data_IF_146573356394
#
_entry.id   IF_146573356394
#
_cell.length_a   1.000
_cell.length_b   1.000
_cell.length_c   1.000
_cell.angle_alpha   90.00
_cell.angle_beta   90.00
_cell.angle_gamma   90.00
#
_symmetry.space_group_name_H-M   'P 1'
#
loop_
_entity.id
_entity.type
_entity.pdbx_description
1 polymer ?
#
# COMPACT_ATOMS: atom_id res chain seq x y z
N UNK A 1 -35.53 11.51 26.44
CA UNK A 1 -34.05 11.48 26.13
C UNK A 1 -33.36 10.32 26.78
N UNK A 2 -34.26 9.21 25.40
CA UNK A 2 -32.98 9.03 24.37
C UNK A 2 -31.99 8.53 24.75
N UNK A 3 -31.34 7.02 25.38
CA UNK A 3 -31.39 5.54 24.81
C UNK A 3 -30.49 5.04 23.70
N UNK A 4 -29.94 3.74 24.22
CA UNK A 4 -29.06 2.67 23.45
C UNK A 4 -28.11 1.46 24.35
N UNK A 5 -28.93 0.52 24.54
CA UNK A 5 -28.36 -0.58 23.64
C UNK A 5 -27.05 -1.43 23.36
N UNK A 6 -26.80 -2.23 23.60
CA UNK A 6 -27.27 -3.81 23.61
C UNK A 6 -26.20 -5.22 23.86
N UNK A 7 -26.80 -6.17 23.53
CA UNK A 7 -26.27 -7.48 24.02
C UNK A 7 -26.61 -9.09 25.33
N UNK A 8 -27.99 -9.60 24.81
CA UNK A 8 -28.18 -10.80 24.41
C UNK A 8 -26.52 -12.02 24.80
N UNK A 9 -26.34 -13.20 24.55
CA UNK A 9 -27.13 -14.40 24.34
C UNK A 9 -27.33 -15.47 25.30
N UNK A 10 -28.11 -16.72 25.54
CA UNK A 10 -28.46 -17.71 26.42
C UNK A 10 -27.58 -18.80 25.24
N UNK A 11 -27.15 -20.07 26.00
CA UNK A 11 -27.38 -21.45 25.52
C UNK A 11 -27.64 -22.69 26.61
N UNK A 12 -28.47 -23.54 26.66
CA UNK A 12 -28.69 -24.76 27.60
C UNK A 12 -29.37 -25.90 26.31
N UNK A 13 -28.37 -26.80 26.13
CA UNK A 13 -28.59 -28.02 25.44
C UNK A 13 -28.46 -29.41 25.97
N UNK A 14 -29.21 -30.59 26.85
CA UNK A 14 -29.11 -31.92 27.26
C UNK A 14 -29.24 -32.29 25.40
N UNK A 15 -28.83 -33.76 25.87
CA UNK A 15 -28.30 -34.65 24.71
C UNK A 15 -29.18 -36.25 25.36
N UNK A 16 -29.82 -36.97 24.72
CA UNK A 16 -29.96 -37.99 25.24
C UNK A 16 -30.60 -38.88 23.50
N UNK A 17 -29.54 -39.76 23.15
CA UNK A 17 -29.46 -40.39 22.29
C UNK A 17 -28.36 -41.19 21.79
N UNK A 18 -28.34 -42.53 22.15
CA UNK A 18 -27.65 -43.89 21.92
C UNK A 18 -26.16 -44.02 21.27
N UNK A 19 -25.59 -44.90 22.56
CA UNK A 19 -24.78 -46.21 21.88
C UNK A 19 -22.78 -45.66 21.46
N UNK A 20 -22.16 -45.48 22.41
CA UNK A 20 -21.16 -46.41 22.70
C UNK A 20 -20.10 -46.66 23.76
N UNK A 21 -19.84 -47.20 24.25
CA UNK A 21 -18.36 -47.25 25.44
C UNK A 21 -16.91 -46.75 24.63
N UNK A 22 -16.62 -46.41 25.27
CA UNK A 22 -15.29 -46.49 25.81
C UNK A 22 -14.78 -45.78 27.17
N UNK A 23 -14.00 -46.65 28.15
CA UNK A 23 -13.46 -46.07 29.04
C UNK A 23 -11.92 -46.24 29.08
N UNK A 24 -11.09 -45.66 29.66
CA UNK A 24 -11.48 -44.93 31.19
C UNK A 24 -10.51 -43.83 30.98
N UNK A 25 -9.67 -42.79 32.03
CA UNK A 25 -9.61 -42.69 33.25
C UNK A 25 -9.73 -41.65 34.21
N UNK A 26 -9.74 -41.41 35.46
CA UNK A 26 -8.98 -40.58 36.51
C UNK A 26 -8.57 -39.17 36.03
N UNK A 27 -8.91 -38.29 36.67
CA UNK A 27 -9.00 -37.51 37.82
C UNK A 27 -9.28 -36.90 38.42
N UNK A 28 -10.25 -36.32 39.64
CA UNK A 28 -10.60 -35.35 40.68
C UNK A 28 -11.17 -34.04 40.43
N UNK A 29 -11.99 -33.43 41.00
CA UNK A 29 -12.23 -32.28 41.85
C UNK A 29 -12.85 -31.26 41.41
N UNK A 30 -14.23 -30.75 41.20
CA UNK A 30 -15.31 -29.92 42.11
C UNK A 30 -14.79 -29.20 42.76
N UNK A 31 -15.31 -27.91 42.20
CA UNK A 31 -16.24 -26.74 42.44
C UNK A 31 -15.81 -25.71 43.68
N UNK A 32 -15.91 -24.35 42.93
CA UNK A 32 -15.69 -22.85 43.95
C UNK A 32 -16.24 -22.43 43.29
N UNK A 33 -16.89 -21.88 44.78
CA UNK A 33 -17.91 -20.67 45.03
C UNK A 33 -19.11 -20.88 44.52
N UNK A 34 -20.54 -20.42 45.09
CA UNK A 34 -20.08 -18.73 46.03
C UNK A 34 -21.14 -18.73 47.18
N UNK A 35 -20.98 -17.53 48.39
CA UNK A 35 -21.78 -17.70 49.03
C UNK A 35 -22.03 -16.33 49.32
N UNK A 36 -23.45 -16.08 49.70
CA UNK A 36 -24.35 -14.94 49.39
C UNK A 36 -25.61 -15.01 50.36
N UNK A 37 -25.52 -14.09 50.99
CA UNK A 37 -26.92 -13.16 52.27
C UNK A 37 -26.69 -13.44 53.66
N UNK A 38 -27.32 -12.19 53.61
CA UNK A 38 -26.88 -11.35 55.20
C UNK A 38 -28.32 -11.62 56.26
N UNK A 39 -27.75 -11.15 57.36
CA UNK A 39 -28.74 -10.58 58.30
C UNK A 39 -30.22 -10.61 58.34
N UNK A 40 -31.06 -10.68 59.44
CA UNK A 40 -32.18 -10.53 59.87
C UNK A 40 -33.50 -11.35 59.45
N UNK A 41 -33.56 -12.65 60.46
CA UNK A 41 -34.86 -12.94 61.37
C UNK A 41 -34.97 -13.83 62.02
N UNK A 42 -34.92 -14.00 62.96
CA UNK A 42 -35.18 -14.13 64.27
C UNK A 42 -34.96 -13.59 65.77
N UNK A 43 -36.39 -13.07 65.86
CA UNK A 43 -36.51 -12.69 67.24
C UNK A 43 -37.48 -12.75 68.10
N UNK A 44 -37.53 -12.95 69.17
CA UNK A 44 -39.20 -13.45 70.16
C UNK A 44 -39.34 -15.04 70.31
N UNK A 45 -39.02 -15.88 71.33
CA UNK A 45 -39.89 -16.25 72.32
C UNK A 45 -38.83 -16.72 73.55
N UNK A 46 -38.69 -15.78 74.48
CA UNK A 46 -39.13 -16.00 75.86
C UNK A 46 -39.28 -17.76 76.14
N UNK A 47 -38.57 -17.97 76.81
CA UNK A 47 -38.99 -19.40 78.33
C UNK A 47 -38.25 -18.55 79.37
N UNK A 48 -39.16 -18.44 80.43
CA UNK A 48 -38.71 -17.81 81.80
C UNK A 48 -37.40 -18.31 82.96
N UNK A 49 -36.82 -17.45 83.30
CA UNK A 49 -36.22 -17.67 84.45
C UNK A 49 -37.53 -18.51 86.03
N UNK A 50 -36.81 -19.21 85.84
CA UNK A 50 -37.63 -19.80 87.79
C UNK A 50 -36.50 -20.10 88.20
N UNK A 51 -35.90 -19.96 89.65
CA UNK A 51 -35.35 -19.73 90.36
C UNK A 51 -35.26 -21.42 91.15
N UNK A 52 -34.22 -21.59 91.23
CA UNK A 52 -33.67 -22.53 92.26
C UNK A 52 -32.20 -22.64 92.60
N UNK A 53 -32.32 -22.74 93.62
CA UNK A 53 -30.12 -22.39 94.31
C UNK A 53 -29.63 -22.77 94.38
N UNK A 54 -28.38 -22.42 95.06
CA UNK A 54 -27.06 -23.22 95.91
C UNK A 54 -25.61 -23.32 94.25
N UNK A 55 -25.56 -22.21 93.82
CA UNK A 55 -23.43 -22.66 94.49
C UNK A 55 -23.28 -23.72 94.37
N UNK A 56 -22.43 -24.03 92.88
CA UNK A 56 -21.59 -24.69 92.71
C UNK A 56 -20.41 -25.00 91.32
N UNK A 57 -20.48 -23.74 90.71
CA UNK A 57 -19.83 -23.70 89.72
C UNK A 57 -18.80 -22.85 89.84
N UNK A 58 -17.65 -22.84 90.89
CA UNK A 58 -15.96 -22.47 90.87
C UNK A 58 -15.74 -23.96 91.18
N UNK A 59 -14.92 -24.32 90.71
CA UNK A 59 -13.77 -23.87 89.43
C UNK A 59 -12.65 -25.11 89.24
N UNK A 60 -12.17 -25.04 88.17
CA UNK A 60 -11.15 -25.92 87.51
C UNK A 60 -10.16 -25.90 87.76
N UNK A 61 -9.67 -24.47 88.51
CA UNK A 61 -8.55 -23.79 89.30
C UNK A 61 -8.69 -25.19 90.47
N UNK A 62 -9.69 -25.33 91.10
CA UNK A 62 -9.83 -26.03 92.77
C UNK A 62 -8.99 -27.11 92.76
N UNK A 63 -9.71 -27.62 92.00
CA UNK A 63 -9.06 -29.43 91.61
C UNK A 63 -7.37 -29.50 91.52
N UNK A 64 -6.77 -27.87 90.71
CA UNK A 64 -5.35 -28.24 90.35
C UNK A 64 -4.71 -28.28 91.38
N UNK A 65 -5.65 -27.51 92.47
CA UNK A 65 -4.30 -27.31 94.21
C UNK A 65 -4.90 -28.37 95.37
N UNK A 66 -5.98 -29.10 94.72
CA UNK A 66 -6.13 -30.19 95.54
C UNK A 66 -6.05 -31.41 95.60
N UNK A 67 -5.26 -32.08 94.88
CA UNK A 67 -3.98 -32.73 94.30
C UNK A 67 -3.19 -33.43 95.17
N UNK A 68 -2.74 -34.75 96.14
CA UNK A 68 -1.77 -34.51 97.02
C UNK A 68 -0.41 -34.82 95.99
N UNK A 69 0.48 -34.10 96.28
CA UNK A 69 2.14 -34.65 96.42
C UNK A 69 2.26 -35.48 94.80
N UNK A 70 2.11 -34.77 93.47
CA UNK A 70 2.69 -34.45 92.92
C UNK A 70 2.69 -32.98 92.23
N UNK A 71 3.75 -31.88 92.42
CA UNK A 71 3.89 -31.16 91.71
C UNK A 71 5.05 -32.32 90.87
N UNK A 72 4.42 -31.95 89.81
CA UNK A 72 5.30 -32.73 88.12
C UNK A 72 6.42 -31.54 88.43
N UNK A 73 7.73 -32.15 88.08
CA UNK A 73 8.77 -31.52 87.50
C UNK A 73 8.75 -30.48 86.75
N UNK A 74 7.48 -30.30 86.39
CA UNK A 74 7.18 -29.73 84.62
C UNK A 74 5.96 -28.52 85.09
N UNK A 75 5.53 -28.77 86.48
CA UNK A 75 4.23 -27.64 86.66
C UNK A 75 5.01 -26.56 86.84
N UNK A 76 3.96 -25.11 86.00
CA UNK A 76 4.33 -23.85 85.86
C UNK A 76 3.76 -22.68 86.73
N UNK A 77 2.72 -23.52 88.30
CA UNK A 77 1.89 -22.67 88.94
C UNK A 77 2.34 -22.84 90.46
N UNK A 78 1.85 -22.02 91.05
CA UNK A 78 2.03 -22.02 92.70
C UNK A 78 1.13 -21.18 93.23
N UNK A 79 -0.30 -22.49 93.99
CA UNK A 79 -0.88 -22.24 94.76
C UNK A 79 -0.71 -21.20 95.80
N UNK A 80 -2.11 -20.04 95.80
CA UNK A 80 -2.10 -19.45 96.96
C UNK A 80 -2.36 -19.58 98.18
N UNK A 81 -3.02 -18.99 99.48
CA UNK A 81 -3.47 -19.43 100.27
C UNK A 81 -5.34 -19.47 99.96
N UNK A 82 -5.63 -19.13 99.12
CA UNK A 82 -7.22 -19.59 98.94
C UNK A 82 -7.73 -20.38 98.13
N UNK A 83 -6.16 -21.05 97.55
CA UNK A 83 -6.95 -22.18 96.48
C UNK A 83 -6.61 -22.18 95.17
N UNK A 84 -6.00 -20.40 94.78
CA UNK A 84 -6.12 -20.34 93.48
C UNK A 84 -4.82 -20.39 92.73
N UNK A 85 -4.35 -20.97 91.92
CA UNK A 85 -2.88 -21.75 91.16
C UNK A 85 -2.45 -20.42 90.31
N UNK A 86 -1.52 -19.49 91.16
CA UNK A 86 -0.57 -18.56 90.24
C UNK A 86 0.73 -18.45 89.45
N UNK A 87 0.52 -18.57 88.23
CA UNK A 87 1.44 -18.78 87.22
C UNK A 87 2.45 -18.16 87.65
N UNK A 88 3.66 -19.07 87.24
CA UNK A 88 5.48 -19.06 87.38
C UNK A 88 5.71 -17.36 86.27
N UNK A 89 6.61 -16.74 86.61
CA UNK A 89 7.21 -15.82 85.80
C UNK A 89 7.08 -15.95 84.43
N UNK A 90 6.57 -15.44 83.39
CA UNK A 90 6.74 -16.06 81.96
C UNK A 90 5.43 -17.12 81.43
N UNK A 91 4.48 -17.33 82.16
CA UNK A 91 3.32 -18.21 82.22
C UNK A 91 2.38 -17.69 82.34
N UNK A 92 0.97 -18.41 81.52
CA UNK A 92 0.14 -18.01 81.53
C UNK A 92 -1.63 -18.60 81.29
N UNK A 93 -2.46 -18.13 80.77
CA UNK A 93 -3.66 -19.13 81.15
C UNK A 93 -4.30 -19.89 81.83
N UNK A 94 -5.29 -20.35 81.89
CA UNK A 94 -6.11 -20.94 83.35
C UNK A 94 -5.64 -21.56 84.14
N UNK A 95 -4.49 -22.53 83.16
CA UNK A 95 -3.56 -23.77 83.85
C UNK A 95 -2.12 -23.24 84.08
N UNK A 96 -1.76 -22.21 83.29
CA UNK A 96 -0.75 -21.78 83.22
C UNK A 96 0.61 -22.23 82.57
N UNK A 97 -0.36 -23.30 81.76
CA UNK A 97 0.21 -23.64 80.41
C UNK A 97 0.60 -23.79 79.37
N UNK A 98 0.21 -21.79 79.54
CA UNK A 98 0.47 -21.32 77.61
C UNK A 98 1.88 -20.05 78.26
N UNK A 99 2.66 -20.67 77.76
CA UNK A 99 4.13 -19.88 78.21
C UNK A 99 4.13 -18.00 77.31
N UNK A 100 4.24 -17.42 77.90
CA UNK A 100 4.33 -15.68 77.68
C UNK A 100 5.71 -15.15 76.92
N UNK A 101 4.92 -15.55 75.33
CA UNK A 101 6.25 -15.43 74.37
C UNK A 101 6.90 -13.67 74.77
N UNK A 102 8.08 -13.80 73.73
CA UNK A 102 8.74 -12.60 73.56
C UNK A 102 7.63 -11.39 73.51
N UNK A 103 8.08 -10.01 74.58
CA UNK A 103 7.81 -9.06 73.96
C UNK A 103 7.26 -8.56 72.67
N UNK A 104 6.72 -8.28 72.01
CA UNK A 104 6.62 -7.89 70.63
C UNK A 104 6.36 -8.58 69.79
N UNK A 105 6.48 -9.96 69.95
CA UNK A 105 6.19 -11.21 68.97
C UNK A 105 4.81 -11.22 68.21
N UNK A 106 4.39 -11.21 66.97
CA UNK A 106 3.60 -11.06 66.30
C UNK A 106 2.24 -12.28 67.22
N UNK A 107 1.25 -11.42 67.27
CA UNK A 107 0.10 -12.20 67.80
C UNK A 107 -0.76 -13.39 66.76
N UNK A 108 -0.43 -13.26 65.53
CA UNK A 108 -0.91 -14.28 64.88
C UNK A 108 0.10 -15.11 64.28
N UNK A 109 1.30 -14.33 64.17
CA UNK A 109 1.96 -15.50 62.89
C UNK A 109 3.22 -15.94 64.08
N UNK A 110 3.47 -15.28 65.05
CA UNK A 110 4.25 -15.61 65.83
C UNK A 110 3.81 -17.05 66.96
N UNK A 111 4.61 -17.84 67.56
CA UNK A 111 4.36 -18.81 68.78
C UNK A 111 5.83 -19.03 69.54
N UNK A 112 5.32 -19.78 70.68
CA UNK A 112 6.40 -19.99 71.62
C UNK A 112 6.16 -21.70 72.23
N UNK A 113 7.12 -22.23 72.65
CA UNK A 113 7.19 -23.12 73.36
C UNK A 113 7.52 -23.18 74.75
N UNK A 114 8.54 -22.60 74.85
CA UNK A 114 9.42 -21.21 76.35
C UNK A 114 8.91 -19.88 76.41
N UNK A 115 8.91 -19.65 77.37
CA UNK A 115 8.82 -18.46 77.96
C UNK A 115 9.88 -16.99 77.38
N UNK A 116 9.74 -16.27 76.52
CA UNK A 116 10.63 -15.33 75.81
C UNK A 116 10.93 -15.82 74.73
N UNK A 117 10.48 -16.55 74.54
CA UNK A 117 10.97 -16.99 72.90
C UNK A 117 9.90 -16.78 71.80
N UNK A 118 10.05 -16.40 70.84
CA UNK A 118 9.41 -16.33 69.52
C UNK A 118 9.69 -17.31 68.12
N UNK A 119 8.91 -17.79 68.01
CA UNK A 119 9.01 -18.60 66.56
C UNK A 119 7.70 -18.53 65.81
N UNK A 120 8.47 -18.68 64.64
CA UNK A 120 7.56 -18.03 63.28
C UNK A 120 6.69 -19.29 62.60
N UNK A 121 5.40 -18.56 62.13
CA UNK A 121 4.88 -20.01 61.65
C UNK A 121 5.68 -19.96 59.71
N UNK A 122 5.44 -20.93 59.38
CA UNK A 122 5.35 -21.30 58.17
C UNK A 122 5.34 -19.90 57.08
N UNK A 123 5.97 -19.08 56.73
CA UNK A 123 6.04 -17.86 55.57
C UNK A 123 6.45 -16.87 56.44
N UNK A 124 6.78 -16.90 57.14
CA UNK A 124 7.36 -15.67 58.05
C UNK A 124 8.50 -15.91 59.02
N UNK A 125 9.48 -14.87 59.01
CA UNK A 125 10.65 -14.38 59.62
C UNK A 125 10.78 -13.27 60.76
N UNK A 126 11.90 -13.32 61.14
CA UNK A 126 12.35 -12.15 61.91
C UNK A 126 12.35 -12.32 63.57
N UNK A 127 12.69 -11.46 64.43
CA UNK A 127 12.62 -11.69 65.81
C UNK A 127 11.37 -11.70 66.32
N UNK A 128 10.54 -11.07 65.48
CA UNK A 128 9.05 -10.65 65.49
C UNK A 128 7.68 -11.63 65.39
N UNK A 129 8.40 -12.35 63.94
CA UNK A 129 7.66 -13.34 62.96
C UNK A 129 6.94 -12.25 62.59
N UNK A 130 6.99 -11.35 62.05
CA UNK A 130 5.82 -10.10 61.36
C UNK A 130 6.90 -9.27 59.97
N UNK A 131 7.58 -10.17 59.22
CA UNK A 131 7.97 -10.26 58.18
C UNK A 131 7.54 -11.40 57.35
N UNK A 132 7.05 -11.38 56.31
CA UNK A 132 6.67 -12.78 55.75
C UNK A 132 7.64 -12.65 54.61
N UNK A 133 7.87 -14.14 54.25
CA UNK A 133 9.13 -14.91 53.13
C UNK A 133 8.33 -14.59 51.78
N UNK A 134 9.25 -14.08 51.03
CA UNK A 134 8.75 -14.11 49.45
C UNK A 134 8.63 -14.83 48.80
N UNK A 135 8.09 -15.43 47.94
CA UNK A 135 7.91 -16.38 46.34
C UNK A 135 9.93 -16.90 46.48
N UNK A 136 9.93 -17.96 46.65
CA UNK A 136 11.52 -18.57 46.46
C UNK A 136 12.01 -18.44 45.10
N UNK A 137 13.22 -17.51 45.07
CA UNK A 137 13.72 -16.49 43.90
C UNK A 137 13.34 -15.29 43.12
N UNK A 138 12.72 -14.73 44.24
CA UNK A 138 12.37 -13.42 44.15
C UNK A 138 13.46 -12.04 44.87
N UNK A 139 14.00 -11.54 43.30
CA UNK A 139 15.18 -10.82 43.71
C UNK A 139 14.96 -9.41 44.17
N UNK A 140 14.59 -8.52 42.75
CA UNK A 140 13.94 -7.21 42.90
C UNK A 140 12.15 -6.49 43.41
N UNK A 141 11.80 -8.19 44.89
CA UNK A 141 11.06 -7.62 44.72
C UNK A 141 10.38 -7.47 46.44
N UNK A 142 9.43 -7.44 47.44
CA UNK A 142 8.82 -7.64 48.00
C UNK A 142 7.59 -8.16 48.37
N UNK A 143 7.47 -8.51 49.67
CA UNK A 143 5.79 -9.53 50.05
C UNK A 143 5.23 -8.18 51.07
N UNK A 144 3.66 -8.86 50.62
CA UNK A 144 2.42 -8.23 51.69
C UNK A 144 1.72 -9.71 52.32
N UNK A 145 2.32 -10.57 51.52
CA UNK A 145 1.71 -12.26 51.88
C UNK A 145 2.78 -13.05 51.51
N UNK A 146 2.57 -14.10 53.02
CA UNK A 146 3.72 -15.32 52.35
C UNK A 146 3.65 -15.59 51.08
N UNK A 147 5.22 -15.93 50.53
CA UNK A 147 4.59 -16.66 48.87
C UNK A 147 4.46 -15.91 47.69
N UNK A 148 3.97 -14.61 47.96
CA UNK A 148 4.22 -13.43 47.08
C UNK A 148 5.59 -13.05 46.74
N UNK A 149 5.74 -12.53 45.52
CA UNK A 149 6.54 -11.32 44.98
C UNK A 149 6.33 -10.61 44.24
N UNK A 150 6.26 -9.21 44.62
CA UNK A 150 5.48 -7.89 43.97
C UNK A 150 7.07 -7.01 43.55
N UNK A 151 6.96 -6.47 42.77
CA UNK A 151 8.11 -6.04 42.18
C UNK A 151 8.47 -4.20 42.44
N UNK A 152 9.50 -4.51 43.08
CA UNK A 152 10.19 -2.96 42.96
C UNK A 152 10.00 -2.15 41.52
N UNK A 153 9.84 -0.87 41.35
CA UNK A 153 9.96 0.09 40.56
C UNK A 153 10.72 -0.07 39.76
N UNK A 154 10.79 -0.47 38.49
CA UNK A 154 11.81 -0.75 37.47
C UNK A 154 12.55 -2.57 37.27
N UNK A 155 10.89 -2.97 37.82
CA UNK A 155 11.63 -4.53 37.29
C UNK A 155 10.33 -5.19 37.32
N UNK A 156 9.84 -6.56 36.78
CA UNK A 156 9.04 -6.79 36.73
C UNK A 156 9.31 -8.61 36.43
N UNK A 157 8.05 -9.32 36.10
CA UNK A 157 8.37 -10.65 35.86
C UNK A 157 7.98 -11.37 37.47
N UNK A 158 7.69 -12.51 37.31
CA UNK A 158 7.17 -13.46 38.76
C UNK A 158 8.25 -13.35 39.66
N UNK A 159 9.41 -13.42 39.25
CA UNK A 159 10.28 -13.35 40.13
C UNK A 159 11.35 -11.52 40.47
N UNK A 160 10.72 -10.82 39.82
CA UNK A 160 11.34 -9.35 39.96
C UNK A 160 12.52 -9.60 39.57
N UNK A 161 13.07 -10.63 38.55
CA UNK A 161 14.20 -10.56 37.76
C UNK A 161 14.46 -9.81 36.43
N UNK A 162 13.51 -9.12 35.95
CA UNK A 162 13.64 -8.38 34.45
C UNK A 162 13.59 -7.39 34.69
N UNK A 163 15.03 -6.23 34.03
CA UNK A 163 14.42 -5.05 34.27
C UNK A 163 13.54 -4.49 32.77
N UNK A 164 12.95 -3.27 33.57
CA UNK A 164 11.84 -2.71 32.73
C UNK A 164 12.99 -1.38 31.87
N UNK A 165 13.02 -1.64 30.73
CA UNK A 165 13.70 -0.36 30.01
C UNK A 165 13.05 0.72 30.37
N UNK A 166 13.43 1.94 29.86
CA UNK A 166 13.60 3.81 29.91
C UNK A 166 12.15 3.31 29.27
N UNK A 167 11.22 4.33 29.48
CA UNK A 167 9.50 4.23 28.63
C UNK A 167 10.13 4.86 26.91
N UNK A 168 9.94 4.38 26.16
CA UNK A 168 9.91 4.60 24.59
C UNK A 168 11.16 4.11 24.01
N UNK A 169 11.76 2.92 24.56
CA UNK A 169 13.07 2.36 24.28
C UNK A 169 12.28 1.20 23.20
N UNK A 170 12.30 1.19 22.40
CA UNK A 170 11.59 0.65 21.16
C UNK A 170 12.22 -0.79 20.77
N UNK A 171 13.97 -0.69 20.12
CA UNK A 171 14.88 -1.63 19.58
C UNK A 171 15.96 -1.82 20.78
N UNK A 172 15.63 -1.48 21.42
CA UNK A 172 16.55 -2.20 22.89
C UNK A 172 16.61 -3.38 23.88
N UNK A 173 17.29 -2.93 24.79
CA UNK A 173 16.96 -4.01 25.87
C UNK A 173 17.99 -2.78 27.12
N UNK A 174 17.76 -3.71 28.28
CA UNK A 174 18.44 -2.77 29.72
C UNK A 174 19.02 -4.54 30.39
N UNK A 175 19.90 -3.93 31.22
CA UNK A 175 20.76 -4.70 31.31
C UNK A 175 20.44 -4.01 33.33
N UNK A 176 20.39 -2.94 33.65
CA UNK A 176 20.08 -2.06 34.78
C UNK A 176 18.61 -1.28 34.24
N UNK A 177 17.61 -1.36 35.18
CA UNK A 177 16.03 -0.59 35.89
C UNK A 177 16.85 0.92 34.86
N UNK A 178 15.64 0.97 33.99
CA UNK A 178 15.42 1.88 32.79
C UNK A 178 16.56 2.82 32.23
N UNK A 179 17.83 1.76 31.56
CA UNK A 179 18.76 1.77 30.50
C UNK A 179 17.13 1.18 29.53
N UNK A 180 18.36 2.30 27.77
CA UNK A 180 17.85 1.29 26.77
C UNK A 180 19.27 1.50 26.34
N UNK A 181 20.06 0.06 26.21
CA UNK A 181 21.05 -0.41 25.54
C UNK A 181 19.84 -0.87 24.15
N UNK A 182 21.06 0.27 22.77
CA UNK A 182 20.41 -0.24 21.73
C UNK A 182 20.92 -1.89 21.02
N UNK A 183 20.12 -2.22 20.11
CA UNK A 183 20.58 -3.57 19.49
C UNK A 183 21.26 -2.92 18.24
N UNK A 184 22.27 -3.91 17.77
CA UNK A 184 23.13 -3.91 16.82
C UNK A 184 22.72 -2.77 15.42
N UNK A 185 22.81 -2.02 15.08
CA UNK A 185 21.96 -0.99 13.70
C UNK A 185 21.40 -0.48 14.30
N UNK A 186 20.95 0.26 15.39
CA UNK A 186 20.15 1.32 15.99
C UNK A 186 20.89 2.20 17.45
N UNK A 187 20.45 3.48 16.70
CA UNK A 187 21.17 4.73 17.58
C UNK A 187 19.95 5.44 18.13
N UNK A 188 20.21 6.46 18.95
CA UNK A 188 19.78 7.45 19.86
C UNK A 188 19.10 6.80 21.38
N UNK A 189 18.83 7.90 21.90
CA UNK A 189 18.26 7.55 23.47
C UNK A 189 17.23 7.01 23.62
N UNK A 190 16.28 6.21 22.32
CA UNK A 190 15.48 5.42 23.00
C UNK A 190 15.68 4.38 21.95
N UNK A 191 16.72 4.31 20.90
CA UNK A 191 16.92 3.12 20.04
C UNK A 191 15.53 3.44 19.09
N UNK A 192 15.47 4.61 18.30
CA UNK A 192 14.81 4.41 17.35
C UNK A 192 14.91 5.63 16.13
N UNK A 193 16.40 5.65 16.29
CA UNK A 193 17.12 5.95 15.19
C UNK A 193 18.02 4.71 13.84
N UNK A 194 17.79 4.60 13.09
CA UNK A 194 18.32 3.62 12.26
C UNK A 194 19.89 4.32 12.29
N UNK A 195 20.66 2.79 11.85
CA UNK A 195 22.26 2.94 11.78
C UNK A 195 22.05 2.79 10.12
N UNK A 196 21.98 3.91 9.13
CA UNK A 196 22.19 3.90 7.54
C UNK A 196 23.94 3.11 7.62
N UNK A 197 23.89 2.68 5.86
CA UNK A 197 24.82 1.49 6.02
C UNK A 197 26.03 2.45 6.02
N UNK A 198 27.52 2.46 6.07
CA UNK A 198 28.13 2.95 6.44
C UNK A 198 29.05 3.95 5.56
N UNK A 199 28.57 3.54 3.97
CA UNK A 199 29.29 4.32 2.98
C UNK A 199 28.14 4.93 2.20
N UNK A 200 26.82 5.58 2.77
CA UNK A 200 25.62 6.56 2.87
C UNK A 200 26.71 7.57 3.11
N UNK A 201 26.13 9.03 2.37
CA UNK A 201 26.17 9.90 2.50
C UNK A 201 25.53 10.40 3.41
N UNK A 202 25.95 11.19 4.49
CA UNK A 202 25.42 11.46 5.60
C UNK A 202 24.11 12.98 5.39
N UNK A 203 24.55 13.37 4.43
CA UNK A 203 23.48 14.70 4.48
C UNK A 203 22.30 14.41 2.99
N UNK A 204 22.92 13.25 2.14
CA UNK A 204 22.01 12.75 0.92
C UNK A 204 21.76 11.60 1.18
N UNK A 205 21.90 10.72 1.99
CA UNK A 205 21.12 9.70 2.00
C UNK A 205 20.04 10.14 3.34
N UNK A 206 19.88 8.87 3.65
CA UNK A 206 18.70 8.66 4.63
C UNK A 206 18.28 6.85 4.95
N UNK A 207 17.91 6.86 6.31
CA UNK A 207 17.64 4.99 5.87
C UNK A 207 15.97 4.75 6.93
N UNK A 208 15.28 3.87 6.55
CA UNK A 208 14.36 3.31 7.17
C UNK A 208 14.86 2.64 8.33
N UNK A 209 15.59 1.21 7.61
CA UNK A 209 16.30 0.06 8.33
C UNK A 209 17.29 0.26 8.43
N UNK A 210 18.06 -0.52 9.68
CA UNK A 210 19.15 -0.72 9.45
C UNK A 210 20.11 -0.97 7.90
N UNK A 211 21.23 -0.32 8.05
CA UNK A 211 21.87 -0.79 6.86
C UNK A 211 21.78 -0.48 5.44
N UNK A 212 20.05 0.51 5.39
CA UNK A 212 19.77 0.54 4.39
C UNK A 212 20.29 2.11 4.13
N UNK A 213 20.31 2.37 2.61
CA UNK A 213 20.62 3.74 2.32
C UNK A 213 19.68 4.28 0.84
N UNK A 214 19.30 5.23 1.58
CA UNK A 214 18.00 5.69 0.53
C UNK A 214 18.77 7.40 0.09
N UNK A 215 17.95 7.19 -1.13
CA UNK A 215 19.15 8.92 -1.72
C UNK A 215 17.99 9.81 -1.38
N UNK A 216 18.11 10.96 -1.13
CA UNK A 216 17.31 12.12 -1.60
C UNK A 216 17.26 12.49 -2.52
N UNK A 217 16.43 13.72 -3.12
CA UNK A 217 15.78 13.77 -4.39
C UNK A 217 16.92 14.60 -5.44
N UNK A 218 17.00 14.20 -6.26
CA UNK A 218 18.55 14.80 -6.85
C UNK A 218 19.67 14.34 -6.85
N UNK A 219 19.93 13.27 -5.82
CA UNK A 219 20.99 11.98 -5.57
C UNK A 219 20.77 10.93 -5.75
N UNK A 220 22.08 9.62 -6.34
CA UNK A 220 21.40 8.39 -7.35
C UNK A 220 22.85 7.56 -6.62
N UNK A 221 22.53 6.54 -7.56
CA UNK A 221 23.70 5.26 -6.74
C UNK A 221 23.20 4.87 -5.72
N UNK A 222 24.24 3.52 -4.83
CA UNK A 222 23.75 2.98 -3.83
C UNK A 222 24.84 3.66 -2.68
N UNK A 223 25.73 5.16 -3.34
CA UNK A 223 25.48 5.84 -1.83
C UNK A 223 25.13 6.92 -1.82
N UNK A 224 24.29 7.28 -2.65
CA UNK A 224 24.12 8.91 -2.94
C UNK A 224 25.10 10.13 -3.04
N UNK A 225 25.97 9.55 -3.89
CA UNK A 225 26.85 10.14 -4.39
C UNK A 225 27.10 11.05 -5.71
N UNK A 226 26.24 10.25 -6.61
CA UNK A 226 26.13 10.25 -8.07
C UNK A 226 24.40 11.56 -8.22
N UNK A 227 25.09 12.10 -9.14
CA UNK A 227 23.89 13.31 -9.53
C UNK A 227 22.61 12.32 -9.55
N UNK A 228 21.11 12.76 -9.53
CA UNK A 228 20.36 11.98 -10.50
C UNK A 228 19.82 13.46 -11.62
N UNK A 229 19.94 13.46 -12.57
CA UNK A 229 19.17 14.48 -13.56
C UNK A 229 17.76 14.40 -13.29
N UNK A 230 17.06 16.20 -14.03
CA UNK A 230 15.98 15.95 -13.70
C UNK A 230 14.75 14.73 -14.11
N UNK A 231 13.71 14.83 -13.50
CA UNK A 231 13.07 13.38 -13.78
C UNK A 231 12.49 13.43 -15.18
N UNK A 232 12.37 12.69 -15.96
CA UNK A 232 12.05 12.64 -17.58
C UNK A 232 13.06 13.00 -18.45
N UNK A 233 14.36 13.53 -17.98
CA UNK A 233 15.40 14.37 -18.65
C UNK A 233 15.90 12.72 -19.51
N UNK A 234 15.59 12.88 -21.12
CA UNK A 234 16.24 11.62 -21.80
C UNK A 234 17.05 11.62 -22.19
N UNK A 235 17.75 12.91 -22.82
CA UNK A 235 19.05 12.90 -23.49
C UNK A 235 19.97 13.74 -23.04
N UNK A 236 20.29 13.81 -21.57
CA UNK A 236 20.98 14.90 -20.75
C UNK A 236 21.82 13.99 -19.33
N UNK A 237 22.99 14.85 -19.05
CA UNK A 237 23.55 14.57 -18.08
C UNK A 237 23.61 15.14 -16.95
N UNK A 238 24.16 15.08 -15.85
CA UNK A 238 24.09 16.19 -14.40
C UNK A 238 25.38 16.53 -14.00
N UNK A 239 25.44 17.58 -13.63
CA UNK A 239 26.70 17.67 -13.00
C UNK A 239 26.18 17.95 -11.46
N UNK A 240 24.93 19.43 -11.45
CA UNK A 240 24.26 19.37 -9.99
C UNK A 240 23.14 18.86 -9.57
N UNK A 241 22.89 18.01 -8.98
CA UNK A 241 21.87 17.89 -8.89
C UNK A 241 20.45 18.17 -8.98
N UNK A 242 19.49 17.23 -9.63
CA UNK A 242 18.51 18.22 -10.25
C UNK A 242 18.73 19.11 -10.97
N UNK A 243 19.68 18.89 -12.27
CA UNK A 243 20.58 19.61 -13.77
C UNK A 243 19.65 18.74 -14.63
N UNK A 244 19.56 19.19 -15.85
CA UNK A 244 19.30 18.16 -17.21
C UNK A 244 20.27 18.84 -18.34
N UNK A 245 21.33 18.40 -18.35
CA UNK A 245 22.42 19.28 -19.18
C UNK A 245 22.15 18.76 -20.61
N UNK A 246 21.67 19.27 -21.98
CA UNK A 246 21.03 18.43 -22.64
C UNK A 246 22.83 17.46 -24.12
N UNK A 247 22.62 16.44 -23.81
CA UNK A 247 23.72 15.77 -24.95
C UNK A 247 23.62 16.74 -26.33
N UNK A 248 24.72 16.60 -27.21
CA UNK A 248 25.06 17.74 -28.43
C UNK A 248 23.87 16.87 -29.23
N UNK A 249 23.55 17.86 -29.54
CA UNK A 249 22.17 17.54 -30.50
C UNK A 249 20.69 17.56 -29.97
N UNK A 250 20.37 17.71 -29.18
CA UNK A 250 19.19 18.28 -28.20
C UNK A 250 18.95 19.11 -27.42
N UNK A 251 18.20 20.18 -27.35
CA UNK A 251 17.18 20.89 -26.47
C UNK A 251 16.14 20.50 -25.59
N UNK A 252 16.00 21.89 -25.58
CA UNK A 252 14.74 22.00 -24.13
C UNK A 252 14.87 21.52 -23.12
N UNK A 253 14.11 22.02 -22.07
CA UNK A 253 14.33 21.73 -20.65
C UNK A 253 14.66 19.96 -19.60
N UNK A 254 14.09 18.89 -20.82
CA UNK A 254 14.20 17.84 -20.60
C UNK A 254 15.82 17.23 -21.27
N UNK A 255 15.71 17.50 -22.48
CA UNK A 255 16.48 17.26 -23.75
C UNK A 255 15.74 16.20 -24.49
N UNK A 256 14.77 16.59 -24.63
CA UNK A 256 13.30 15.87 -24.90
C UNK A 256 13.01 16.37 -26.91
N UNK A 257 13.39 17.02 -27.50
CA UNK A 257 13.74 17.88 -28.47
C UNK A 257 14.55 17.99 -29.37
N UNK A 258 15.10 16.98 -30.25
CA UNK A 258 16.24 17.23 -31.35
C UNK A 258 16.52 18.20 -32.23
N UNK A 259 17.42 18.69 -32.13
CA UNK A 259 17.81 19.56 -33.13
C UNK A 259 18.14 19.08 -34.42
N UNK A 260 17.25 19.96 -35.33
CA UNK A 260 17.50 18.92 -37.06
C UNK A 260 18.32 19.81 -37.90
N UNK A 261 19.06 18.82 -39.03
CA UNK A 261 19.66 19.75 -39.57
C UNK A 261 19.83 21.39 -39.77
N UNK A 262 21.23 21.82 -39.83
CA UNK A 262 21.36 23.30 -40.08
C UNK A 262 20.81 23.48 -41.29
N UNK A 263 19.92 24.61 -41.36
CA UNK A 263 19.18 25.03 -42.13
C UNK A 263 18.00 24.81 -42.75
N UNK A 264 17.40 23.37 -41.86
CA UNK A 264 15.52 22.96 -41.85
C UNK A 264 14.85 23.68 -41.86
N UNK A 265 14.14 23.92 -42.62
CA UNK A 265 12.84 24.88 -42.27
C UNK A 265 11.94 24.90 -40.84
N UNK A 266 11.86 25.74 -40.16
CA UNK A 266 11.33 25.27 -39.34
C UNK A 266 9.77 25.19 -38.65
N UNK A 267 9.04 25.73 -39.61
CA UNK A 267 7.55 25.39 -39.81
C UNK A 267 7.61 24.10 -41.05
N UNK A 268 8.39 23.86 -41.86
CA UNK A 268 8.16 22.99 -42.90
C UNK A 268 9.00 21.64 -43.19
N UNK A 269 9.64 21.53 -41.96
CA UNK A 269 10.79 20.42 -41.95
C UNK A 269 10.26 20.06 -40.57
N UNK A 270 10.40 18.93 -39.79
CA UNK A 270 10.86 18.38 -38.40
C UNK A 270 11.74 17.62 -38.36
N UNK A 271 12.52 16.90 -37.22
CA UNK A 271 13.32 16.15 -37.19
C UNK A 271 12.52 14.51 -36.10
N UNK A 272 12.70 13.53 -36.55
CA UNK A 272 12.99 12.92 -35.11
C UNK A 272 14.30 12.85 -34.37
N UNK A 273 15.29 12.06 -35.28
CA UNK A 273 16.75 12.12 -34.42
C UNK A 273 17.54 13.44 -35.05
N UNK A 274 18.60 13.94 -34.01
CA UNK A 274 19.78 15.04 -34.53
C UNK A 274 20.32 14.91 -35.70
N UNK A 275 20.12 16.16 -36.50
CA UNK A 275 21.17 16.15 -37.89
C UNK A 275 19.80 15.75 -38.60
N UNK A 276 18.68 15.01 -38.63
CA UNK A 276 18.02 14.89 -39.38
C UNK A 276 17.10 16.02 -40.03
N UNK A 277 16.48 16.04 -41.96
CA UNK A 277 15.25 16.71 -41.55
C UNK A 277 14.23 16.34 -42.70
N UNK A 278 13.58 16.14 -42.18
CA UNK A 278 12.26 15.55 -42.74
C UNK A 278 11.03 16.44 -42.85
N UNK A 279 10.52 16.33 -44.16
CA UNK A 279 9.87 17.06 -44.58
C UNK A 279 8.39 17.05 -44.55
N UNK A 280 7.48 18.07 -44.22
CA UNK A 280 6.07 17.70 -44.05
C UNK A 280 5.16 17.58 -45.75
N UNK A 281 4.03 16.74 -45.47
CA UNK A 281 3.61 16.81 -47.10
C UNK A 281 3.60 17.90 -47.69
N UNK A 282 3.97 17.69 -49.04
CA UNK A 282 3.63 19.34 -49.96
C UNK A 282 5.00 19.82 -50.23
N UNK A 283 6.13 19.51 -49.17
CA UNK A 283 7.03 20.26 -49.22
C UNK A 283 8.40 19.17 -49.27
N UNK A 284 9.57 19.79 -50.31
CA UNK A 284 10.93 18.94 -51.03
C UNK A 284 12.09 19.61 -50.49
N UNK A 285 13.04 18.32 -51.19
CA UNK A 285 14.81 19.38 -50.70
C UNK A 285 15.17 19.22 -49.71
N UNK A 286 16.43 19.04 -49.70
CA UNK A 286 17.07 18.54 -48.25
C UNK A 286 16.43 19.93 -47.00
N UNK A 287 16.02 21.05 -46.88
CA UNK A 287 16.05 21.88 -46.73
C UNK A 287 14.53 22.09 -45.59
N UNK A 288 13.93 21.39 -47.00
CA UNK A 288 12.08 21.70 -46.75
C UNK A 288 11.61 22.86 -47.14
N UNK A 289 12.74 23.79 -47.87
CA UNK A 289 12.22 24.86 -48.95
C UNK A 289 11.53 25.01 -50.06
N UNK A 290 11.48 24.21 -50.83
CA UNK A 290 10.84 23.74 -52.35
C UNK A 290 9.57 23.39 -51.55
N UNK A 291 8.47 23.55 -52.79
CA UNK A 291 7.02 22.70 -52.53
C UNK A 291 7.48 21.71 -53.72
N UNK A 292 6.39 20.91 -53.56
CA UNK A 292 6.18 19.74 -54.48
C UNK A 292 5.20 20.25 -55.29
N UNK A 293 5.34 20.70 -56.55
CA UNK A 293 4.18 20.88 -57.74
C UNK A 293 3.18 20.38 -57.78
N UNK A 294 2.09 19.91 -58.09
CA UNK A 294 1.08 19.14 -58.69
C UNK A 294 1.56 17.99 -59.17
N UNK A 295 0.96 16.28 -59.05
CA UNK A 295 1.37 15.58 -59.84
C UNK A 295 1.15 15.34 -61.19
N UNK A 296 2.40 15.24 -62.13
CA UNK A 296 1.97 15.37 -63.31
C UNK A 296 2.29 17.21 -64.12
N UNK A 297 2.78 18.29 -63.36
CA UNK A 297 3.21 19.04 -63.49
C UNK A 297 4.23 18.89 -64.41
N UNK A 298 3.98 19.29 -65.49
CA UNK A 298 5.75 19.42 -66.98
C UNK A 298 6.40 20.20 -66.48
N UNK A 299 5.64 21.41 -67.29
CA UNK A 299 6.16 22.95 -67.21
C UNK A 299 6.47 24.00 -66.81
N UNK A 300 5.92 23.34 -65.41
CA UNK A 300 5.10 24.65 -64.22
C UNK A 300 6.37 24.55 -63.20
N UNK A 301 5.69 25.73 -62.16
CA UNK A 301 6.72 25.94 -61.00
C UNK A 301 5.46 25.64 -59.43
N UNK A 302 5.92 26.00 -58.75
CA UNK A 302 4.24 26.40 -57.73
C UNK A 302 5.37 27.49 -56.51
N UNK A 303 4.38 27.84 -56.08
CA UNK A 303 5.29 29.22 -54.74
C UNK A 303 4.10 28.37 -53.37
N UNK A 304 2.86 27.65 -53.50
CA UNK A 304 2.46 26.74 -52.16
C UNK A 304 2.65 25.55 -52.87
N UNK A 305 2.27 24.28 -52.08
CA UNK A 305 2.42 22.51 -52.76
C UNK A 305 1.24 22.29 -53.67
N UNK A 306 1.22 21.80 -54.24
CA UNK A 306 0.41 21.08 -55.26
C UNK A 306 -0.35 22.70 -55.97
N UNK A 307 0.46 22.89 -56.50
CA UNK A 307 0.16 24.38 -57.36
C UNK A 307 1.21 24.07 -58.34
N UNK A 308 0.32 24.33 -59.84
CA UNK A 308 1.16 24.20 -60.93
C UNK A 308 1.09 25.51 -61.90
N UNK A 309 1.93 26.47 -62.07
CA UNK A 309 2.01 27.70 -62.30
C UNK A 309 2.69 27.56 -63.46
N UNK A 310 1.78 27.29 -64.93
CA UNK A 310 2.81 27.40 -66.14
C UNK A 310 4.12 28.33 -66.55
N UNK A 311 5.41 27.79 -66.94
CA UNK A 311 6.46 28.68 -67.37
C UNK A 311 5.78 29.25 -68.77
N UNK A 312 6.37 30.58 -69.51
CA UNK A 312 6.00 31.02 -70.54
C UNK A 312 5.71 30.03 -71.41
N UNK A 313 4.69 30.32 -72.36
CA UNK A 313 4.62 29.46 -73.57
C UNK A 313 4.19 28.12 -72.90
N UNK A 314 3.29 27.98 -72.26
CA UNK A 314 2.87 26.29 -71.52
C UNK A 314 1.26 26.89 -70.86
N UNK A 315 0.39 26.14 -71.29
CA UNK A 315 -0.75 25.82 -70.93
C UNK A 315 -1.20 24.39 -70.52
N UNK A 316 -2.43 24.79 -69.65
CA UNK A 316 -3.78 23.73 -69.25
C UNK A 316 -3.30 23.27 -67.97
N UNK A 317 -4.04 22.37 -67.28
CA UNK A 317 -3.77 22.58 -65.74
C UNK A 317 -2.05 21.78 -65.21
N UNK A 318 -1.98 21.26 -66.42
CA UNK A 318 -0.49 20.49 -65.70
C UNK A 318 0.85 21.25 -66.23
N UNK A 319 0.72 21.97 -67.09
CA UNK A 319 1.63 22.75 -67.66
C UNK A 319 2.41 21.81 -69.46
N UNK A 320 1.02 20.92 -69.61
CA UNK A 320 1.60 20.33 -70.71
C UNK A 320 1.07 20.49 -72.07
N UNK A 321 -0.06 21.50 -72.53
CA UNK A 321 -0.25 22.41 -73.55
C UNK A 321 0.66 23.25 -74.22
N UNK A 322 0.87 23.34 -75.19
CA UNK A 322 1.95 24.62 -75.58
C UNK A 322 1.53 25.68 -76.76
N UNK A 323 1.64 26.56 -76.29
CA UNK A 323 0.23 28.08 -76.41
C UNK A 323 1.17 28.72 -77.81
N UNK A 324 2.61 28.06 -78.46
CA UNK A 324 2.91 28.33 -79.27
C UNK A 324 2.25 27.34 -80.46
N UNK A 325 1.47 26.09 -80.26
CA UNK A 325 1.70 24.76 -81.20
C UNK A 325 1.96 25.01 -82.58
N UNK A 326 0.67 26.02 -82.87
CA UNK A 326 0.75 26.38 -84.27
C UNK A 326 2.04 26.86 -85.29
N UNK A 327 2.71 27.37 -84.59
CA UNK A 327 4.02 28.10 -84.60
C UNK A 327 4.60 26.96 -85.19
N UNK A 328 4.64 25.81 -84.24
CA UNK A 328 5.87 25.08 -84.92
C UNK A 328 5.15 23.73 -85.55
N UNK A 329 3.82 23.92 -85.51
CA UNK A 329 3.24 22.72 -86.20
C UNK A 329 2.00 22.99 -87.28
N UNK A 330 2.64 24.02 -88.33
CA UNK A 330 1.32 24.77 -89.10
C UNK A 330 0.83 23.68 -89.97
N UNK A 331 1.34 22.76 -90.33
CA UNK A 331 0.64 21.65 -91.16
C UNK A 331 -0.19 20.20 -90.27
N UNK A 332 -0.60 20.66 -89.02
CA UNK A 332 -1.74 20.10 -88.28
C UNK A 332 -2.73 20.20 -89.00
N UNK A 333 -3.95 21.10 -89.50
CA UNK A 333 -5.08 20.97 -90.03
C UNK A 333 -5.04 20.87 -91.18
N UNK A 334 -5.72 20.13 -91.98
CA UNK A 334 -6.20 19.43 -93.31
C UNK A 334 -6.76 19.87 -94.19
N UNK A 335 -7.04 19.73 -95.34
CA UNK A 335 -8.08 20.15 -96.45
C UNK A 335 -7.80 21.98 -96.13
N UNK A 336 -7.00 22.60 -96.01
CA UNK A 336 -7.12 24.10 -96.39
C UNK A 336 -7.77 24.07 -95.15
N UNK A 337 -7.81 24.01 -93.32
CA UNK A 337 -8.24 24.25 -92.23
C UNK A 337 -7.03 25.11 -91.80
N UNK A 338 -6.98 26.19 -90.88
CA UNK A 338 -6.42 27.10 -90.44
C UNK A 338 -6.16 26.76 -88.96
N UNK A 339 -4.86 26.39 -88.66
CA UNK A 339 -4.59 26.40 -87.28
C UNK A 339 -4.42 27.54 -86.66
N UNK A 340 -5.16 27.12 -85.13
CA UNK A 340 -4.68 28.45 -84.14
C UNK A 340 -4.36 28.30 -82.58
N UNK A 341 -3.36 28.24 -82.28
CA UNK A 341 -3.25 27.79 -80.77
C UNK A 341 -4.21 28.20 -80.10
N UNK A 342 -4.64 27.69 -78.89
CA UNK A 342 -5.68 28.73 -77.83
C UNK A 342 -5.12 28.92 -76.64
N UNK A 343 -5.61 29.71 -75.54
CA UNK A 343 -5.50 30.43 -74.47
C UNK A 343 -4.88 29.71 -73.65
N UNK A 344 -4.09 29.31 -72.04
CA UNK A 344 -3.66 28.94 -71.45
C UNK A 344 -4.94 28.29 -70.60
N UNK A 345 -6.10 27.86 -70.85
CA UNK A 345 -7.07 27.15 -69.90
C UNK A 345 -7.93 26.62 -71.46
N UNK A 346 -8.02 26.71 -72.65
CA UNK A 346 -8.90 26.42 -73.55
C UNK A 346 -8.38 24.88 -74.73
N UNK A 347 -7.22 24.77 -73.95
CA UNK A 347 -6.63 23.38 -74.77
C UNK A 347 -5.31 23.87 -75.39
N UNK A 348 -4.31 22.57 -76.13
CA UNK A 348 -3.26 23.13 -77.24
C UNK A 348 -3.52 23.72 -78.45
N UNK A 349 -4.38 23.59 -79.44
CA UNK A 349 -4.93 24.35 -80.79
C UNK A 349 -6.08 23.83 -80.89
N UNK A 350 -6.70 24.46 -81.81
CA UNK A 350 -8.22 24.38 -82.39
C UNK A 350 -7.66 24.50 -84.06
N UNK A 351 -7.79 23.97 -84.87
CA UNK A 351 -8.46 23.91 -86.49
C UNK A 351 -9.76 24.59 -86.56
N UNK A 352 -9.58 25.81 -87.48
CA UNK A 352 -10.69 26.34 -88.49
C UNK A 352 -10.77 25.99 -89.44
N UNK A 353 -12.10 24.70 -89.89
CA UNK A 353 -12.34 23.87 -90.57
C UNK A 353 -13.08 24.91 -92.21
N UNK A 354 -12.99 24.58 -93.25
CA UNK A 354 -13.44 25.24 -93.69
C UNK A 354 -14.98 24.57 -94.25
N UNK A 355 -16.41 25.55 -94.67
CA UNK A 355 -17.22 25.08 -95.02
C UNK A 355 -17.81 24.21 -95.64
N UNK A 356 -18.35 22.27 -95.47
CA UNK A 356 -18.18 21.64 -95.52
C UNK A 356 -16.95 20.25 -95.08
N UNK A 357 -15.69 20.59 -94.62
CA UNK A 357 -15.19 20.26 -93.84
C UNK A 357 -15.28 19.47 -92.47
N UNK A 358 -15.10 18.60 -91.45
CA UNK A 358 -15.49 18.44 -90.44
C UNK A 358 -13.99 17.66 -89.63
N UNK A 359 -13.90 17.41 -88.33
CA UNK A 359 -13.04 16.51 -87.83
C UNK A 359 -12.37 17.98 -87.34
N UNK A 360 -11.01 17.44 -86.02
CA UNK A 360 -10.43 18.18 -84.88
C UNK A 360 -9.18 18.21 -85.67
N UNK A 361 -8.69 18.18 -86.59
CA UNK A 361 -7.72 18.37 -87.62
C UNK A 361 -8.21 18.13 -88.82
N UNK A 362 -9.49 18.85 -89.61
CA UNK A 362 -10.55 18.98 -90.48
C UNK A 362 -10.17 17.85 -91.51
N UNK A 363 -10.15 16.53 -91.07
CA UNK A 363 -9.94 15.38 -91.53
C UNK A 363 -11.08 15.09 -92.29
N UNK A 364 -12.09 14.83 -91.98
CA UNK A 364 -13.22 14.86 -92.38
C UNK A 364 -14.20 15.28 -94.06
N UNK A 365 -13.99 14.81 -94.89
CA UNK A 365 -14.73 15.44 -96.24
C UNK A 365 -16.23 15.27 -96.34
N UNK A 366 -16.75 16.45 -97.16
CA UNK A 366 -17.90 16.36 -97.04
C UNK A 366 -18.57 15.52 -98.07
N UNK A 367 -20.10 14.27 -97.58
CA UNK A 367 -20.35 13.16 -98.14
C UNK A 367 -21.01 13.83 -99.30
N UNK A 368 -20.68 14.92 -100.25
CA UNK A 368 -21.50 14.82 -101.34
C UNK A 368 -20.05 15.36 -102.93
N UNK A 369 -18.76 15.03 -102.17
CA UNK A 369 -17.74 14.60 -103.36
C UNK A 369 -18.08 13.09 -103.72
N UNK A 370 -19.09 12.64 -103.84
CA UNK A 370 -19.34 11.23 -104.58
C UNK A 370 -20.80 11.16 -105.23
N UNK A 371 -20.50 11.90 -106.67
CA UNK A 371 -21.50 11.84 -107.24
C UNK A 371 -22.02 10.79 -107.89
N UNK A 372 -23.64 10.51 -108.16
CA UNK A 372 -23.74 9.48 -108.49
C UNK A 372 -24.19 9.01 -109.84
N UNK A 373 -25.13 7.56 -109.71
CA UNK A 373 -25.67 6.42 -110.56
C UNK A 373 -26.49 5.06 -110.13
N UNK A 374 -27.56 5.28 -110.74
CA UNK A 374 -28.49 3.83 -110.68
C UNK A 374 -29.46 3.26 -109.93
N UNK A 375 -30.41 3.57 -109.33
CA UNK A 375 -31.59 2.65 -109.66
C UNK A 375 -31.78 2.17 -108.10
N UNK A 376 -32.23 2.37 -107.40
CA UNK A 376 -33.71 2.07 -106.83
C UNK A 376 -34.21 0.79 -107.03
N UNK A 377 -35.35 0.23 -105.80
CA UNK A 377 -35.89 -0.93 -105.24
C UNK A 377 -34.73 -2.16 -105.06
N UNK A 378 -35.38 -3.34 -103.66
CA UNK A 378 -36.31 -2.85 -103.19
C UNK A 378 -36.46 -4.19 -101.74
N UNK A 379 -36.12 -3.41 -100.99
CA UNK A 379 -36.35 -4.50 -99.79
C UNK A 379 -35.93 -3.06 -98.13
N UNK A 380 -36.37 -2.95 -97.13
CA UNK A 380 -37.62 -3.93 -96.55
C UNK A 380 -37.15 -3.88 -94.72
N UNK A 381 -37.46 -3.22 -94.24
CA UNK A 381 -37.31 -3.00 -92.83
C UNK A 381 -37.94 -1.94 -91.95
N UNK A 382 -39.55 -2.83 -91.81
CA UNK A 382 -39.88 -2.51 -90.40
C UNK A 382 -39.42 -1.16 -89.12
N UNK A 383 -40.59 -0.73 -88.77
CA UNK A 383 -41.40 0.38 -87.38
C UNK A 383 -40.98 -0.28 -86.23
N UNK A 384 -41.56 0.33 -85.17
CA UNK A 384 -41.68 -0.12 -83.92
C UNK A 384 -40.12 0.23 -83.16
N UNK A 385 -39.48 1.21 -82.37
CA UNK A 385 -40.55 1.89 -81.23
C UNK A 385 -40.10 1.75 -79.89
N UNK A 386 -40.16 1.92 -78.81
CA UNK A 386 -39.96 1.84 -77.36
C UNK A 386 -38.90 0.96 -76.64
N UNK A 387 -38.15 1.69 -75.83
CA UNK A 387 -37.55 1.25 -74.29
C UNK A 387 -38.99 0.34 -73.29
N UNK A 388 -39.07 -0.44 -72.50
CA UNK A 388 -37.17 0.02 -71.12
C UNK A 388 -37.56 -1.14 -70.54
N UNK A 389 -35.94 -0.64 -69.74
CA UNK A 389 -35.87 -0.98 -68.03
C UNK A 389 -36.03 -2.60 -68.04
N UNK A 390 -34.77 -3.39 -67.41
CA UNK A 390 -34.67 -3.99 -65.94
C UNK A 390 -33.23 -4.56 -65.87
N UNK A 391 -32.07 -4.28 -65.10
CA UNK A 391 -31.88 -5.10 -63.55
C UNK A 391 -31.49 -5.71 -63.99
N UNK A 392 -29.91 -6.19 -63.62
CA UNK A 392 -29.86 -7.49 -62.17
C UNK A 392 -27.91 -7.00 -61.84
N UNK A 393 -28.08 -6.69 -60.30
CA UNK A 393 -26.60 -7.18 -59.47
C UNK A 393 -26.61 -8.20 -59.52
N UNK A 394 -26.25 -9.41 -59.25
CA UNK A 394 -25.96 -10.62 -58.81
C UNK A 394 -24.26 -10.45 -58.64
N UNK A 395 -23.40 -10.71 -57.23
CA UNK A 395 -23.42 -12.02 -56.29
C UNK A 395 -22.58 -13.08 -57.56
N UNK A 396 -21.65 -13.78 -57.00
CA UNK A 396 -20.68 -13.74 -55.29
C UNK A 396 -19.68 -14.36 -55.90
N UNK A 397 -18.37 -14.73 -55.56
CA UNK A 397 -17.52 -14.91 -54.42
C UNK A 397 -16.26 -14.02 -53.81
N UNK A 398 -15.39 -14.08 -52.96
CA UNK A 398 -14.36 -14.56 -52.41
C UNK A 398 -13.81 -14.00 -51.04
N UNK A 399 -13.41 -15.05 -50.23
CA UNK A 399 -12.91 -14.50 -48.99
C UNK A 399 -12.24 -14.67 -48.49
N UNK A 400 -11.78 -14.44 -47.11
CA UNK A 400 -9.83 -14.96 -46.81
C UNK A 400 -8.85 -13.89 -46.93
N UNK A 401 -7.60 -13.27 -46.08
CA UNK A 401 -7.72 -13.78 -44.62
C UNK A 401 -7.52 -12.47 -43.94
N UNK A 402 -7.74 -12.88 -42.24
CA UNK A 402 -7.52 -12.01 -41.12
C UNK A 402 -6.49 -12.71 -40.23
N UNK A 403 -5.69 -12.02 -39.60
CA UNK A 403 -5.02 -12.06 -38.40
C UNK A 403 -4.81 -10.71 -37.62
N UNK A 404 -4.99 -11.02 -36.43
CA UNK A 404 -4.40 -10.14 -35.27
C UNK A 404 -2.56 -10.58 -34.57
N UNK A 405 -2.29 -9.01 -34.13
CA UNK A 405 -1.72 -9.05 -33.00
C UNK A 405 -1.35 -7.30 -32.40
#
# INVERSE_FOLDING_TARGET
MTVRFDFFIRCLLDLTAQTRRVQPCSSRIMDVLEYRISYDFYKHNEMQYTQSPFHLLLKPFRQACELPAVQSEHSHYVCDDNGEPKCLPGWQGDLCDVPICKKGCDPLQGYCNRPGECRCKMGFYGERCNKCIPMPGCQHGYCNRPGECRCKMGFYGERCNKCIPMPGCQHGYCNVSFECQCRPGWDGIFCTEPICRSDCHATRGYCEAPGECRCRLGWSGPTCRACQPLPGCQHGYCDKPLECKCLPGYTGLLCQTPICAPGCHGERGYCRRPGECRCKVGWTGKNCAQCHPYPGCVHGTCNRPWECICKEGWGGMLCDEELNYCEKNPDTCKNGGRCQSLEANDGNFRCNCPSGVSGKFCENLPANMTTPAAENSTEGSDVDDVTPIEIEVSTKDDNLDNETE
#
